data_IF_005851794700
#
_entry.id   IF_005851794700
#
_cell.length_a   1.000
_cell.length_b   1.000
_cell.length_c   1.000
_cell.angle_alpha   90.00
_cell.angle_beta   90.00
_cell.angle_gamma   90.00
#
_symmetry.space_group_name_H-M   'P 1'
#
loop_
_entity.id
_entity.type
_entity.pdbx_description
1 polymer ?
#
# COMPACT_ATOMS: atom_id res chain seq x y z
N UNK A 1 -15.11 70.34 -13.96
CA UNK A 1 -14.49 68.71 -14.78
C UNK A 1 -14.27 67.43 -14.32
N UNK A 2 -14.64 67.59 -12.79
CA UNK A 2 -14.35 66.59 -12.28
C UNK A 2 -15.50 64.91 -12.28
N UNK A 3 -16.39 65.35 -12.78
CA UNK A 3 -17.72 64.18 -12.48
C UNK A 3 -18.01 63.77 -14.08
N UNK A 4 -16.96 63.80 -14.86
CA UNK A 4 -17.39 62.92 -15.92
C UNK A 4 -16.67 61.67 -16.18
N UNK A 5 -15.63 61.85 -15.49
CA UNK A 5 -14.14 60.69 -15.26
C UNK A 5 -14.25 59.24 -14.72
N UNK A 6 -15.63 59.37 -13.96
CA UNK A 6 -15.91 58.23 -12.96
C UNK A 6 -16.77 57.37 -13.27
N UNK A 7 -17.77 57.73 -14.26
CA UNK A 7 -19.00 56.51 -14.83
C UNK A 7 -18.25 55.99 -15.54
N UNK A 8 -16.93 55.74 -16.61
CA UNK A 8 -16.20 55.08 -17.77
C UNK A 8 -15.81 54.22 -16.79
N UNK A 9 -15.46 54.18 -15.67
CA UNK A 9 -14.04 52.70 -14.96
C UNK A 9 -15.15 51.95 -14.15
N UNK A 10 -16.55 52.77 -14.27
CA UNK A 10 -17.49 51.60 -13.36
C UNK A 10 -18.22 50.78 -14.00
N UNK A 11 -18.43 50.76 -15.72
CA UNK A 11 -18.91 50.32 -16.59
C UNK A 11 -18.01 49.07 -17.17
N UNK A 12 -16.23 49.65 -17.06
CA UNK A 12 -15.48 48.32 -17.57
C UNK A 12 -15.43 47.31 -16.52
N UNK A 13 -15.63 47.57 -15.64
CA UNK A 13 -15.53 46.25 -13.90
C UNK A 13 -16.49 45.95 -13.93
N UNK A 14 -17.92 45.90 -14.45
CA UNK A 14 -18.75 45.19 -14.23
C UNK A 14 -19.11 44.22 -16.11
N UNK A 15 -18.20 44.47 -17.04
CA UNK A 15 -18.29 43.87 -18.14
C UNK A 15 -16.70 42.62 -18.31
N UNK A 16 -16.57 42.87 -16.96
CA UNK A 16 -14.96 41.45 -17.20
C UNK A 16 -15.12 40.47 -16.01
N UNK A 17 -16.53 41.03 -15.41
CA UNK A 17 -17.29 40.30 -14.20
C UNK A 17 -18.30 39.24 -14.58
N UNK A 18 -18.67 39.42 -16.20
CA UNK A 18 -19.65 38.38 -16.94
C UNK A 18 -18.90 37.60 -18.10
N UNK A 19 -17.66 37.35 -17.69
CA UNK A 19 -16.79 36.31 -18.66
C UNK A 19 -16.68 35.52 -17.98
N UNK A 20 -16.41 35.38 -16.79
CA UNK A 20 -16.22 34.28 -16.37
C UNK A 20 -16.99 33.14 -15.38
N UNK A 21 -17.75 32.87 -15.91
CA UNK A 21 -19.19 32.01 -16.21
C UNK A 21 -19.01 31.49 -17.08
N UNK A 22 -18.34 31.07 -18.12
CA UNK A 22 -18.43 30.10 -18.96
C UNK A 22 -17.84 29.03 -18.49
N UNK A 23 -18.09 28.13 -17.70
CA UNK A 23 -17.81 26.54 -17.33
C UNK A 23 -17.34 25.92 -18.50
N UNK A 24 -16.15 25.96 -18.69
CA UNK A 24 -15.26 24.63 -19.54
C UNK A 24 -16.00 23.31 -19.69
N UNK A 25 -17.45 23.42 -20.46
CA UNK A 25 -17.68 22.13 -20.82
C UNK A 25 -16.71 21.37 -21.51
N UNK A 26 -15.69 20.83 -21.57
CA UNK A 26 -14.61 19.90 -21.89
C UNK A 26 -13.87 19.54 -20.61
N UNK A 27 -14.36 19.71 -19.31
CA UNK A 27 -13.93 18.60 -18.26
C UNK A 27 -14.84 17.24 -18.57
N UNK A 28 -14.84 16.08 -19.59
CA UNK A 28 -15.91 15.60 -19.93
C UNK A 28 -14.74 14.31 -20.58
N UNK A 29 -13.40 13.70 -20.22
CA UNK A 29 -12.60 12.95 -20.72
C UNK A 29 -11.38 12.45 -19.19
N UNK A 30 -11.91 12.44 -18.36
CA UNK A 30 -10.92 12.07 -16.99
C UNK A 30 -11.29 10.55 -17.11
N UNK A 31 -11.22 9.58 -18.43
CA UNK A 31 -11.49 8.61 -18.19
C UNK A 31 -10.12 7.88 -17.54
N UNK A 32 -10.69 6.26 -16.91
CA UNK A 32 -10.37 5.35 -16.26
C UNK A 32 -8.86 6.12 -15.21
N UNK A 33 -8.96 6.37 -14.43
CA UNK A 33 -8.27 7.13 -12.91
C UNK A 33 -7.86 5.55 -13.11
N UNK A 34 -6.81 5.17 -13.12
CA UNK A 34 -6.39 3.71 -12.97
C UNK A 34 -6.59 3.37 -11.62
N UNK A 35 -6.89 2.11 -11.07
CA UNK A 35 -7.62 1.40 -10.39
C UNK A 35 -6.08 1.42 -9.55
N UNK A 36 -6.14 1.49 -8.37
CA UNK A 36 -4.96 1.08 -7.11
C UNK A 36 -4.83 -0.20 -7.62
N UNK A 37 -3.22 -0.70 -7.67
CA UNK A 37 -3.01 -1.93 -7.55
C UNK A 37 -1.72 -2.09 -6.69
N UNK A 38 -2.65 -3.35 -6.09
CA UNK A 38 -1.77 -3.93 -4.97
C UNK A 38 -1.34 -5.53 -5.00
N UNK A 39 -0.18 -5.66 -4.30
CA UNK A 39 -0.01 -7.13 -3.87
C UNK A 39 -0.50 -7.75 -2.36
N UNK A 40 -1.19 -8.71 -2.46
CA UNK A 40 -1.72 -9.49 -1.54
C UNK A 40 -0.46 -10.84 -1.07
N UNK A 41 0.61 -10.52 -0.53
CA UNK A 41 1.24 -11.84 0.10
C UNK A 41 0.89 -12.31 0.82
N UNK A 42 0.96 -13.56 0.78
CA UNK A 42 0.38 -15.09 1.34
C UNK A 42 1.73 -15.36 2.31
N UNK A 43 1.23 -15.05 3.49
CA UNK A 43 2.46 -15.29 4.66
C UNK A 43 2.78 -16.45 5.16
N UNK A 44 2.60 -17.31 3.97
CA UNK A 44 2.70 -19.01 4.52
C UNK A 44 2.98 -19.89 3.11
N UNK A 45 3.29 -21.09 3.28
CA UNK A 45 3.75 -21.96 2.72
C UNK A 45 2.63 -23.54 2.85
N UNK A 46 1.72 -23.22 4.04
CA UNK A 46 0.59 -24.60 3.91
C UNK A 46 -0.15 -24.20 3.05
N UNK A 47 -0.64 -25.56 2.51
CA UNK A 47 -2.08 -25.92 1.46
C UNK A 47 -2.67 -25.26 2.13
N UNK A 48 -3.85 -25.87 3.33
CA UNK A 48 -4.42 -25.16 3.81
C UNK A 48 -4.36 -23.98 4.66
N UNK A 49 -4.73 -22.89 4.37
CA UNK A 49 -4.42 -21.32 4.78
C UNK A 49 -5.42 -20.47 4.91
N UNK A 50 -5.99 -20.41 6.60
CA UNK A 50 -7.09 -19.10 6.64
C UNK A 50 -6.43 -17.50 6.15
N UNK A 51 -5.15 -17.45 5.90
CA UNK A 51 -4.20 -16.45 5.70
C UNK A 51 -4.64 -16.06 4.12
N UNK A 52 -4.57 -16.98 3.57
CA UNK A 52 -4.92 -16.95 2.30
C UNK A 52 -6.16 -16.73 1.80
N UNK A 53 -7.03 -17.68 2.45
CA UNK A 53 -8.65 -17.57 2.54
C UNK A 53 -9.10 -15.83 2.80
N UNK A 54 -8.70 -15.41 3.98
CA UNK A 54 -8.58 -13.59 4.23
C UNK A 54 -8.20 -12.78 3.03
N UNK A 55 -6.90 -12.67 2.73
CA UNK A 55 -6.77 -12.28 0.96
C UNK A 55 -7.34 -12.66 -0.06
N UNK A 56 -7.97 -13.93 -0.19
CA UNK A 56 -8.66 -14.10 -1.35
C UNK A 56 -10.17 -13.28 -0.83
N UNK A 57 -11.08 -13.37 0.71
CA UNK A 57 -12.04 -12.39 0.64
C UNK A 57 -11.41 -11.03 0.57
N UNK A 58 -10.53 -10.43 0.66
CA UNK A 58 -10.22 -9.02 0.46
C UNK A 58 -9.89 -8.70 -0.91
N UNK A 59 -9.44 -9.38 -1.72
CA UNK A 59 -9.60 -9.37 -3.71
C UNK A 59 -10.98 -9.19 -3.87
N UNK A 60 -11.54 -10.11 -3.36
CA UNK A 60 -13.53 -10.35 -3.81
C UNK A 60 -13.80 -9.10 -3.26
N UNK A 61 -13.74 -8.97 -2.18
CA UNK A 61 -14.69 -7.96 -1.26
C UNK A 61 -14.31 -6.42 -2.15
N UNK A 62 -12.84 -6.00 -2.13
CA UNK A 62 -12.33 -4.85 -2.60
C UNK A 62 -12.48 -4.59 -4.34
N UNK A 63 -12.79 -5.60 -5.06
CA UNK A 63 -12.44 -5.78 -6.38
C UNK A 63 -12.68 -4.30 -6.93
N UNK A 64 -14.30 -3.32 -6.68
CA UNK A 64 -14.30 -1.82 -7.14
C UNK A 64 -13.79 -1.11 -6.50
N UNK A 65 -12.54 -1.46 -5.95
CA UNK A 65 -11.81 0.10 -5.31
C UNK A 65 -10.21 -0.66 -5.48
N UNK A 66 -9.75 -1.13 -5.63
CA UNK A 66 -8.45 -2.03 -6.17
C UNK A 66 -8.66 -2.97 -6.46
N UNK A 67 -7.27 -3.32 -7.94
CA UNK A 67 -6.69 -4.08 -8.34
C UNK A 67 -5.60 -5.12 -7.52
N UNK A 68 -5.78 -6.40 -6.81
CA UNK A 68 -5.55 -7.06 -5.98
C UNK A 68 -4.78 -8.27 -6.63
N UNK A 69 -4.02 -8.83 -6.94
CA UNK A 69 -3.20 -9.93 -6.98
C UNK A 69 -2.28 -10.20 -5.95
N UNK A 70 -2.61 -11.43 -6.15
CA UNK A 70 -2.04 -12.56 -4.89
C UNK A 70 -1.13 -13.11 -5.67
N UNK A 71 -0.25 -13.11 -4.60
CA UNK A 71 1.44 -13.77 -4.26
C UNK A 71 1.76 -14.60 -3.38
N UNK A 72 2.48 -15.69 -3.96
CA UNK A 72 2.69 -16.80 -3.08
C UNK A 72 4.27 -16.95 -3.25
N UNK A 73 4.63 -17.52 -1.43
CA UNK A 73 5.96 -17.21 -1.05
C UNK A 73 6.61 -19.37 -1.10
N UNK A 74 5.25 -20.34 -1.39
CA UNK A 74 5.35 -21.16 -0.66
C UNK A 74 6.85 -22.01 -1.50
N UNK A 75 6.80 -21.36 -2.93
CA UNK A 75 7.73 -22.11 -3.67
C UNK A 75 9.43 -21.92 -4.16
N UNK A 76 9.01 -20.55 -3.15
CA UNK A 76 10.83 -20.00 -2.80
C UNK A 76 11.68 -20.91 -2.16
N UNK A 77 13.04 -20.95 -2.07
CA UNK A 77 14.18 -21.74 -1.73
C UNK A 77 13.88 -20.68 -0.02
N UNK A 78 14.65 -21.72 0.64
CA UNK A 78 15.03 -21.02 2.10
C UNK A 78 16.04 -20.40 1.69
N UNK A 79 16.36 -19.29 2.51
CA UNK A 79 17.14 -18.07 2.06
C UNK A 79 18.57 -18.82 2.90
N UNK A 80 19.55 -18.61 2.03
CA UNK A 80 20.90 -18.82 2.30
C UNK A 80 21.99 -17.99 2.01
N UNK A 81 21.82 -16.84 2.08
CA UNK A 81 22.67 -15.56 1.80
C UNK A 81 23.94 -16.07 0.81
N UNK A 82 23.32 -15.97 -0.49
CA UNK A 82 24.60 -16.79 -1.75
C UNK A 82 25.54 -15.29 -1.71
N UNK A 83 26.62 -15.86 -1.63
CA UNK A 83 27.71 -15.61 -1.92
C UNK A 83 27.97 -14.67 -3.13
N UNK A 84 27.37 -14.78 -4.22
CA UNK A 84 27.17 -14.43 -5.57
C UNK A 84 25.73 -13.48 -5.60
N UNK A 85 25.27 -13.08 -4.71
CA UNK A 85 24.06 -12.44 -4.42
C UNK A 85 22.64 -12.54 -5.62
N UNK A 86 22.97 -14.24 -5.94
CA UNK A 86 22.41 -14.45 -7.30
C UNK A 86 20.51 -14.51 -6.93
N UNK A 87 19.64 -14.31 -7.08
CA UNK A 87 18.69 -14.50 -6.89
C UNK A 87 18.11 -15.56 -7.57
N UNK A 88 17.30 -16.43 -6.90
CA UNK A 88 16.11 -17.32 -7.07
C UNK A 88 14.96 -16.47 -8.45
N UNK A 89 14.63 -17.21 -9.40
CA UNK A 89 13.86 -16.47 -10.42
C UNK A 89 12.48 -16.30 -9.82
N UNK A 90 11.81 -16.97 -9.18
CA UNK A 90 10.31 -16.69 -7.73
C UNK A 90 10.85 -15.48 -7.18
N UNK A 91 11.84 -15.28 -6.72
CA UNK A 91 12.38 -13.99 -5.98
C UNK A 91 12.51 -12.89 -7.24
N UNK A 92 13.00 -12.72 -7.97
CA UNK A 92 13.20 -11.67 -9.22
C UNK A 92 11.14 -11.44 -9.60
N UNK A 93 10.59 -12.43 -9.87
CA UNK A 93 9.45 -12.13 -10.62
C UNK A 93 8.33 -11.21 -9.07
N UNK A 94 8.75 -11.63 -7.88
CA UNK A 94 7.95 -11.42 -6.80
C UNK A 94 8.31 -9.86 -6.91
N UNK A 95 9.61 -9.88 -6.38
CA UNK A 95 10.21 -8.36 -6.84
C UNK A 95 9.72 -7.35 -7.98
N UNK A 96 9.73 -7.97 -8.94
CA UNK A 96 8.91 -6.99 -9.94
C UNK A 96 7.56 -6.65 -10.36
N UNK A 97 6.60 -7.72 -9.39
CA UNK A 97 5.36 -7.27 -8.52
C UNK A 97 5.38 -6.53 -7.74
N UNK A 98 5.84 -6.53 -6.63
CA UNK A 98 6.03 -5.74 -5.39
C UNK A 98 6.50 -3.88 -5.97
N UNK A 99 7.37 -3.75 -7.32
CA UNK A 99 7.61 -2.87 -7.09
C UNK A 99 6.61 -1.89 -8.10
N UNK A 100 5.65 -2.76 -8.96
CA UNK A 100 5.10 -2.35 -9.91
C UNK A 100 3.50 -1.94 -9.06
N UNK A 101 3.77 -2.47 -8.44
CA UNK A 101 2.38 -2.18 -7.30
C UNK A 101 2.21 -0.95 -6.19
N UNK A 102 1.02 -0.26 -5.89
CA UNK A 102 1.45 0.95 -5.16
C UNK A 102 1.20 0.66 -3.81
N UNK A 103 1.18 -0.85 -3.43
CA UNK A 103 0.95 -0.98 -1.93
C UNK A 103 1.47 -2.69 -1.79
N UNK A 104 1.68 -3.00 -0.99
CA UNK A 104 1.16 -4.78 -0.40
C UNK A 104 0.49 -4.73 0.85
N UNK A 105 -0.57 -6.18 1.18
CA UNK A 105 -1.17 -6.37 1.83
C UNK A 105 -0.37 -7.31 2.47
N UNK A 106 0.09 -7.92 3.37
CA UNK A 106 0.56 -8.97 4.05
C UNK A 106 -0.70 -9.85 4.67
N UNK A 107 -0.74 -10.90 4.74
CA UNK A 107 -1.46 -11.71 5.71
C UNK A 107 -0.28 -12.92 5.90
N UNK A 108 -0.18 -12.80 7.57
CA UNK A 108 0.83 -13.98 8.26
C UNK A 108 0.10 -14.35 9.28
N UNK A 109 0.08 -16.01 9.32
CA UNK A 109 0.29 -16.90 10.77
C UNK A 109 0.65 -16.30 11.70
N UNK A 110 0.37 -16.93 12.70
CA UNK A 110 1.16 -16.85 14.14
C UNK A 110 1.79 -18.61 14.29
N UNK A 111 3.38 -18.37 14.35
CA UNK A 111 3.39 -19.53 14.63
C UNK A 111 4.51 -19.65 15.69
N UNK A 112 4.24 -20.13 17.20
CA UNK A 112 5.37 -20.22 18.26
C UNK A 112 5.48 -18.28 18.04
N UNK A 113 4.46 -17.75 18.17
CA UNK A 113 4.14 -16.33 18.79
C UNK A 113 5.22 -15.50 17.78
N UNK A 114 5.31 -15.97 16.64
CA UNK A 114 6.01 -15.24 15.61
C UNK A 114 5.99 -15.36 14.14
N UNK A 115 6.48 -15.04 13.22
CA UNK A 115 6.21 -15.06 12.14
C UNK A 115 6.84 -16.32 11.27
N UNK A 116 6.34 -17.14 10.73
CA UNK A 116 6.44 -18.20 9.94
C UNK A 116 7.80 -17.90 9.52
N UNK A 117 8.80 -19.25 9.84
CA UNK A 117 9.83 -19.22 8.75
C UNK A 117 9.64 -19.03 7.49
N UNK A 118 9.03 -19.63 6.50
CA UNK A 118 9.05 -19.41 5.59
C UNK A 118 8.72 -17.88 5.22
N UNK A 119 7.82 -17.09 5.81
CA UNK A 119 7.39 -15.83 5.40
C UNK A 119 9.25 -14.95 5.41
N UNK A 120 9.72 -15.32 6.86
CA UNK A 120 10.74 -14.33 7.02
C UNK A 120 11.80 -14.75 6.09
N UNK A 121 12.04 -16.09 5.69
CA UNK A 121 13.10 -16.31 4.50
C UNK A 121 12.43 -15.21 3.21
N UNK A 122 11.27 -15.43 2.96
CA UNK A 122 11.02 -14.23 1.72
C UNK A 122 11.22 -13.11 1.74
N UNK A 123 11.11 -12.41 3.07
CA UNK A 123 11.16 -11.14 3.41
C UNK A 123 12.98 -11.05 3.26
N UNK A 124 13.55 -11.78 3.71
CA UNK A 124 14.69 -11.97 3.58
C UNK A 124 15.95 -11.82 2.38
N UNK A 125 15.00 -12.69 1.05
CA UNK A 125 15.03 -12.33 0.07
C UNK A 125 14.76 -11.37 -0.57
N UNK A 126 13.59 -10.62 -0.16
CA UNK A 126 13.21 -9.34 -0.37
C UNK A 126 14.36 -8.15 0.02
N UNK A 127 15.18 -8.07 0.58
CA UNK A 127 16.04 -7.29 1.50
C UNK A 127 17.67 -7.63 0.41
N UNK A 128 17.90 -8.51 0.00
CA UNK A 128 19.27 -9.14 -0.45
C UNK A 128 19.24 -8.87 -1.52
N UNK A 129 20.11 -7.89 -1.94
CA UNK A 129 20.58 -7.50 -3.18
C UNK A 129 19.37 -6.70 -3.97
N UNK A 130 18.20 -6.48 -3.60
CA UNK A 130 16.82 -6.10 -4.02
C UNK A 130 16.62 -5.50 -3.09
N UNK A 131 15.57 -4.63 -3.16
CA UNK A 131 14.82 -3.69 -2.61
C UNK A 131 13.20 -3.55 -2.53
N UNK A 132 12.52 -4.19 -3.27
CA UNK A 132 11.14 -3.84 -3.87
C UNK A 132 10.17 -3.63 -2.45
N UNK A 133 10.31 -3.63 -1.38
CA UNK A 133 9.79 -2.82 -0.15
C UNK A 133 10.07 -1.87 0.10
N UNK A 134 11.44 -1.09 -0.50
CA UNK A 134 12.10 -0.03 0.12
C UNK A 134 10.76 1.29 0.35
N UNK A 135 10.32 2.03 0.94
CA UNK A 135 9.35 2.87 0.86
C UNK A 135 8.02 2.79 0.53
N UNK A 136 7.88 1.36 0.38
CA UNK A 136 6.60 0.64 0.03
C UNK A 136 5.01 0.94 1.71
N UNK A 137 4.26 1.43 0.76
CA UNK A 137 3.29 1.23 1.70
C UNK A 137 2.97 0.18 1.91
N UNK A 138 2.46 -1.18 3.40
CA UNK A 138 2.10 -1.97 3.67
C UNK A 138 1.12 -2.08 4.67
N UNK A 139 0.11 -2.44 4.32
CA UNK A 139 -0.66 -3.23 5.46
C UNK A 139 -0.70 -4.63 5.70
N UNK A 140 -0.46 -4.95 7.35
CA UNK A 140 -0.49 -6.04 7.62
C UNK A 140 -2.01 -6.68 8.38
N UNK A 141 -2.28 -7.99 7.96
CA UNK A 141 -3.41 -8.35 8.11
C UNK A 141 -3.49 -10.39 9.25
N UNK A 142 -3.74 -10.57 9.50
CA UNK A 142 -3.80 -11.71 10.01
C UNK A 142 -4.79 -13.17 10.44
N UNK A 143 -4.88 -13.59 9.97
CA UNK A 143 -5.51 -15.04 11.10
C UNK A 143 -4.81 -16.17 11.76
N UNK A 144 -5.92 -16.51 12.68
CA UNK A 144 -5.48 -17.44 13.38
C UNK A 144 -6.73 -18.44 14.26
N UNK A 145 -6.35 -19.68 14.69
CA UNK A 145 -7.27 -20.43 14.86
C UNK A 145 -7.42 -20.32 16.27
N UNK A 146 -6.62 -19.49 17.07
CA UNK A 146 -6.85 -19.16 18.49
C UNK A 146 -7.41 -17.59 18.31
N UNK A 147 -8.15 -17.07 19.50
CA UNK A 147 -8.62 -15.58 19.81
C UNK A 147 -7.33 -14.63 19.16
N UNK A 148 -6.20 -14.85 19.51
CA UNK A 148 -5.80 -13.32 19.16
C UNK A 148 -5.23 -12.90 17.73
N UNK A 149 -5.98 -13.65 16.47
CA UNK A 149 -5.76 -13.21 15.57
C UNK A 149 -4.37 -12.77 14.32
N UNK A 150 -2.86 -13.02 15.32
CA UNK A 150 -1.89 -13.01 14.68
C UNK A 150 -0.73 -12.01 15.37
N UNK A 151 -1.53 -11.84 16.36
CA UNK A 151 -1.20 -10.05 17.25
C UNK A 151 0.36 -10.22 16.80
N UNK A 152 0.66 -10.92 17.51
CA UNK A 152 2.07 -11.15 17.84
C UNK A 152 3.28 -11.27 16.85
N UNK A 153 2.93 -12.35 15.88
CA UNK A 153 3.07 -12.69 14.11
C UNK A 153 3.63 -10.97 14.02
N UNK A 154 2.26 -10.25 13.89
CA UNK A 154 2.17 -8.79 13.25
C UNK A 154 3.01 -7.73 13.98
N UNK A 155 3.04 -7.98 15.15
CA UNK A 155 4.06 -7.08 16.20
C UNK A 155 5.81 -7.25 15.35
N UNK A 156 6.01 -8.66 15.45
CA UNK A 156 6.89 -9.04 15.05
C UNK A 156 8.00 -8.73 13.62
N UNK A 157 6.65 -8.77 12.67
CA UNK A 157 7.02 -8.46 10.95
C UNK A 157 6.89 -6.93 11.13
N UNK A 158 6.03 -6.15 11.59
CA UNK A 158 6.23 -5.02 11.77
C UNK A 158 7.70 -4.13 11.96
N UNK A 159 8.70 -5.24 13.10
CA UNK A 159 9.92 -4.36 13.57
C UNK A 159 10.96 -5.09 12.50
N UNK A 160 10.30 -6.61 11.32
CA UNK A 160 11.19 -6.77 10.20
C UNK A 160 10.97 -5.56 8.82
N UNK A 161 9.85 -4.77 8.93
CA UNK A 161 9.94 -4.03 7.90
C UNK A 161 10.56 -3.06 8.23
N UNK A 162 10.70 -2.31 9.35
CA UNK A 162 11.54 -1.61 9.98
C UNK A 162 12.86 -1.56 9.67
N UNK A 163 13.03 -2.50 9.49
CA UNK A 163 14.68 -3.08 8.99
C UNK A 163 15.17 -1.88 8.08
N UNK A 164 16.30 -1.62 8.15
CA UNK A 164 17.22 -0.62 7.01
C UNK A 164 16.93 -1.36 5.38
N UNK A 165 17.00 -2.71 5.78
CA UNK A 165 17.43 -3.24 4.70
C UNK A 165 15.87 -3.51 4.04
N UNK A 166 14.88 -2.93 4.49
CA UNK A 166 13.20 -3.69 3.44
C UNK A 166 12.69 -1.99 4.11
N UNK A 167 12.93 -1.23 4.75
CA UNK A 167 12.47 0.33 5.16
C UNK A 167 11.10 0.51 4.34
N UNK A 168 10.31 -0.45 4.84
CA UNK A 168 8.98 -0.48 4.17
C UNK A 168 8.08 0.41 5.10
N UNK A 169 7.43 1.08 4.73
CA UNK A 169 6.49 1.91 4.99
C UNK A 169 5.27 1.40 5.57
N UNK A 170 5.23 0.51 7.16
CA UNK A 170 4.25 0.05 7.71
C UNK A 170 3.24 0.77 8.23
N UNK A 171 1.30 1.13 7.56
CA UNK A 171 0.41 1.89 8.01
C UNK A 171 0.51 1.73 9.87
N UNK A 172 0.33 2.98 10.13
CA UNK A 172 0.71 3.61 11.82
C UNK A 172 -0.55 2.40 12.09
N UNK A 173 -0.48 1.77 13.54
CA UNK A 173 -1.87 1.97 14.16
C UNK A 173 -3.38 0.83 13.77
N UNK A 174 -2.72 0.50 12.72
CA UNK A 174 -3.67 -0.67 11.98
C UNK A 174 -3.25 -1.95 12.55
N UNK A 175 -4.29 -2.67 12.71
CA UNK A 175 -4.27 -3.99 13.29
C UNK A 175 -5.51 -4.90 12.73
N UNK A 176 -5.73 -6.09 11.55
CA UNK A 176 -6.48 -6.65 11.25
C UNK A 176 -6.37 -8.37 11.73
N UNK A 177 -6.95 -8.44 12.94
CA UNK A 177 -7.06 -9.46 13.91
C UNK A 177 -8.37 -10.76 13.74
N UNK A 178 -8.37 -11.77 12.91
CA UNK A 178 -8.86 -12.34 12.67
C UNK A 178 -8.61 -13.40 13.49
N UNK A 179 -9.59 -13.68 14.84
CA UNK A 179 -9.45 -14.66 15.56
C UNK A 179 -10.62 -15.97 15.02
N UNK A 180 -10.45 -17.07 15.72
CA UNK A 180 -11.20 -18.25 15.85
C UNK A 180 -11.42 -18.54 14.10
N UNK A 181 -10.78 -18.56 13.16
CA UNK A 181 -10.15 -17.98 11.40
C UNK A 181 -10.97 -19.33 10.74
N UNK A 182 -11.13 -20.61 11.39
CA UNK A 182 -11.67 -21.43 11.10
C UNK A 182 -13.06 -21.30 11.28
N UNK A 183 -13.82 -20.78 12.05
CA UNK A 183 -15.09 -20.32 12.01
C UNK A 183 -15.82 -19.30 11.00
N UNK A 184 -14.80 -18.00 10.76
CA UNK A 184 -14.86 -16.58 10.57
C UNK A 184 -15.21 -16.57 8.93
N UNK A 185 -15.27 -17.88 8.62
CA UNK A 185 -15.89 -17.56 6.75
C UNK A 185 -17.25 -18.81 6.69
N UNK A 186 -17.70 -18.31 5.65
CA UNK A 186 -18.96 -19.00 5.39
C UNK A 186 -18.28 -19.83 4.28
N UNK A 187 -19.32 -20.95 3.74
CA UNK A 187 -19.43 -21.70 2.59
C UNK A 187 -18.86 -20.84 0.99
N UNK A 188 -19.36 -19.53 0.93
CA UNK A 188 -18.63 -18.67 -0.42
C UNK A 188 -17.56 -17.83 -0.10
N UNK A 189 -16.65 -18.14 1.22
CA UNK A 189 -15.71 -18.14 1.59
C UNK A 189 -15.20 -15.94 2.04
N UNK A 190 -16.81 -16.24 2.51
CA UNK A 190 -16.89 -14.53 3.12
C UNK A 190 -16.90 -14.44 4.20
N UNK A 191 -16.47 -13.10 5.36
CA UNK A 191 -16.61 -13.05 6.60
C UNK A 191 -17.48 -12.85 6.64
N UNK A 192 -18.15 -13.73 8.00
CA UNK A 192 -19.60 -14.11 8.65
C UNK A 192 -19.68 -13.29 9.56
N UNK A 193 -19.09 -12.39 9.88
CA UNK A 193 -19.45 -11.54 10.88
C UNK A 193 -19.14 -10.11 10.53
N UNK A 194 -20.56 -9.25 10.33
CA UNK A 194 -20.59 -7.82 10.03
C UNK A 194 -19.56 -6.96 10.94
N UNK A 195 -19.16 -6.76 12.11
CA UNK A 195 -18.95 -6.11 12.96
C UNK A 195 -17.24 -6.13 12.32
N UNK A 196 -16.42 -7.15 11.99
CA UNK A 196 -15.46 -7.67 11.51
C UNK A 196 -15.26 -7.41 9.81
N UNK A 197 -16.13 -7.23 9.08
CA UNK A 197 -16.19 -6.88 7.95
C UNK A 197 -16.00 -5.19 7.64
N UNK A 198 -16.84 -4.52 8.51
CA UNK A 198 -16.84 -3.25 9.12
C UNK A 198 -15.42 -2.71 9.16
N UNK A 199 -14.85 -3.56 10.45
CA UNK A 199 -13.70 -3.17 10.93
C UNK A 199 -12.66 -3.15 9.79
N UNK A 200 -12.63 -4.42 8.37
CA UNK A 200 -11.61 -4.17 7.92
C UNK A 200 -11.97 -3.28 6.61
N UNK A 201 -13.14 -2.81 6.38
CA UNK A 201 -13.66 -1.94 5.72
C UNK A 201 -13.22 -0.57 5.94
N UNK A 202 -13.22 -0.37 6.91
CA UNK A 202 -12.52 1.42 7.26
C UNK A 202 -11.17 0.95 7.40
N UNK A 203 -9.93 0.03 7.88
CA UNK A 203 -8.76 -0.17 7.59
C UNK A 203 -8.44 -0.31 6.26
N UNK A 204 -9.22 -0.63 5.31
CA UNK A 204 -9.05 -0.53 3.80
C UNK A 204 -8.67 0.79 3.35
N UNK A 205 -9.93 1.17 3.80
CA UNK A 205 -9.89 3.12 3.67
C UNK A 205 -8.88 3.99 3.75
N UNK A 206 -9.02 3.27 4.98
CA UNK A 206 -7.23 4.16 5.94
C UNK A 206 -6.14 3.77 5.06
N UNK A 207 -5.98 2.27 4.42
CA UNK A 207 -4.46 2.03 3.77
C UNK A 207 -4.72 2.73 2.04
N UNK A 208 -6.16 2.89 1.60
CA UNK A 208 -5.97 3.92 0.57
C UNK A 208 -5.57 5.02 0.51
N UNK A 209 -5.83 5.71 1.60
CA UNK A 209 -5.07 6.74 1.62
C UNK A 209 -3.97 7.44 2.49
N UNK A 210 -3.34 5.73 3.10
CA UNK A 210 -1.76 5.78 3.55
C UNK A 210 -1.08 5.75 2.10
N UNK A 211 -1.66 5.35 1.06
CA UNK A 211 -0.68 5.14 -0.12
C UNK A 211 -0.35 6.48 -0.94
N UNK A 212 -1.52 7.00 -1.07
CA UNK A 212 -1.37 8.60 -1.45
C UNK A 212 -0.76 9.67 -1.11
N UNK A 213 -0.99 9.39 0.75
CA UNK A 213 -0.01 10.50 1.39
C UNK A 213 1.68 9.77 1.63
N UNK A 214 1.47 8.74 1.13
CA UNK A 214 2.81 8.17 1.48
C UNK A 214 3.82 8.95 0.01
N UNK A 215 2.71 8.23 -1.05
CA UNK A 215 3.25 8.89 -2.72
C UNK A 215 4.21 10.41 -2.17
N UNK A 216 2.73 10.91 -1.80
CA UNK A 216 3.52 12.75 -1.79
C UNK A 216 4.83 13.17 -1.02
N UNK A 217 4.53 12.09 -0.15
CA UNK A 217 6.04 12.46 0.70
C UNK A 217 7.28 11.73 0.09
N UNK A 218 7.48 10.73 -0.43
CA UNK A 218 8.06 10.19 -1.70
C UNK A 218 8.58 11.41 -2.47
N UNK A 219 7.89 12.24 -3.51
CA UNK A 219 8.11 13.08 -4.21
C UNK A 219 7.83 13.82 -3.61
N UNK A 220 7.76 14.43 -2.69
CA UNK A 220 8.50 16.17 -1.58
C UNK A 220 10.30 15.02 -1.37
N UNK A 221 10.49 14.36 -1.07
CA UNK A 221 11.90 13.99 -0.85
C UNK A 221 12.70 14.09 -2.20
N UNK A 222 12.23 13.36 -3.07
CA UNK A 222 13.01 13.59 -4.57
C UNK A 222 13.16 14.75 -5.03
N UNK A 223 12.15 15.91 -4.62
CA UNK A 223 12.41 17.76 -5.40
C UNK A 223 13.19 18.09 -4.36
N UNK A 224 13.03 17.93 -3.14
CA UNK A 224 13.85 18.36 -2.49
C UNK A 224 15.55 18.19 -2.49
N UNK A 225 15.97 16.58 -2.88
CA UNK A 225 17.18 16.23 -3.28
C UNK A 225 17.55 17.00 -4.63
N UNK A 226 16.91 16.95 -5.71
CA UNK A 226 17.16 17.57 -6.85
C UNK A 226 17.54 19.16 -6.65
N UNK A 227 16.73 19.35 -5.76
CA UNK A 227 17.18 21.43 -5.14
C UNK A 227 18.29 20.88 -4.70
N UNK A 228 18.88 20.37 -3.78
CA UNK A 228 20.37 20.19 -3.21
C UNK A 228 20.76 19.34 -4.28
N UNK A 229 20.96 18.97 -4.81
CA UNK A 229 22.03 18.72 -6.29
C UNK A 229 21.95 19.92 -7.35
N UNK A 230 20.81 20.50 -7.33
CA UNK A 230 21.30 21.73 -8.00
C UNK A 230 21.41 23.09 -7.21
N UNK A 231 21.61 22.95 -6.13
CA UNK A 231 22.45 24.06 -5.45
C UNK A 231 23.71 24.55 -5.74
N UNK A 232 23.99 25.47 -6.15
CA UNK A 232 25.57 26.54 -6.41
C UNK A 232 25.48 27.44 -5.05
N UNK A 233 26.75 27.68 -4.31
CA UNK A 233 27.17 28.78 -3.53
C UNK A 233 27.39 29.65 -4.63
N UNK A 234 28.06 29.41 -5.42
CA UNK A 234 28.48 30.71 -6.87
C UNK A 234 27.22 31.35 -7.07
N UNK A 235 25.53 30.87 -7.20
CA UNK A 235 24.26 31.50 -7.50
C UNK A 235 23.92 32.51 -6.21
N UNK A 236 24.77 32.66 -5.19
CA UNK A 236 24.02 33.40 -3.96
C UNK A 236 25.13 34.86 -4.09
N UNK A 237 25.54 34.75 -5.28
CA UNK A 237 26.30 36.14 -5.15
C UNK A 237 25.66 37.80 -5.87
#
# INVERSE_FOLDING_TARGET
>A
MAEVKNKTNVKKAKQENLDTNKVDSTKKERGNKNMVKLIGLVGTNSKKSTNRQLLQYIKKHFAGKADIELVEIKDLPLFNKPANKELPEGVKEIAAKIEAADGVIISSPEYDHAVPASLMSAIAWLSYGIHPLLDKPVMLTGASYGTLGSSRAQAHLRQMMDSPEVKARVMPSSEFLLGHSLQAFDEAGDISNPETVAKLESLFADFLLFIKITEKLINAHKLAEKEIENFSWEDLK
#
